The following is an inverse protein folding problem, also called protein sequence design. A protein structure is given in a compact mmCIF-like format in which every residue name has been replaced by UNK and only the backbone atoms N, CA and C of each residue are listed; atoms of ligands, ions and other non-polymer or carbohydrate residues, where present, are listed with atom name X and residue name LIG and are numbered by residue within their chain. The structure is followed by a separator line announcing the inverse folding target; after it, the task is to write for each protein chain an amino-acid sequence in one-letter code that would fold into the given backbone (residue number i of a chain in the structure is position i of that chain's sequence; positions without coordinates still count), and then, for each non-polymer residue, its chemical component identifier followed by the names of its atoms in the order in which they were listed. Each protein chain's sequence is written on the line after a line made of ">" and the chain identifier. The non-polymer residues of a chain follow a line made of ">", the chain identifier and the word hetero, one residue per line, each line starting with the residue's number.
data_IF_821108057582
#
_entry.id   IF_821108057582
#
_cell.length_a   1.000
_cell.length_b   1.000
_cell.length_c   1.000
_cell.angle_alpha   90.00
_cell.angle_beta   90.00
_cell.angle_gamma   90.00
#
_symmetry.space_group_name_H-M   'P 1'
#
loop_
_entity.id
_entity.type
_entity.pdbx_description
1 polymer ?
#
# COMPACT_ATOMS: atom_id res chain seq x y z
N UNK A 1 41.89 -59.58 27.03
CA UNK A 1 42.26 -57.58 27.26
C UNK A 1 40.99 -57.72 25.75
N UNK A 2 40.35 -57.50 25.15
CA UNK A 2 39.38 -56.64 24.22
C UNK A 2 37.88 -56.60 24.16
N UNK A 3 37.21 -57.73 25.04
CA UNK A 3 35.87 -58.09 25.26
C UNK A 3 35.04 -56.56 25.51
N UNK A 4 35.79 -56.08 26.99
CA UNK A 4 35.33 -55.11 27.15
C UNK A 4 34.81 -53.68 26.31
N UNK A 5 36.12 -53.49 25.78
CA UNK A 5 36.79 -52.93 24.52
C UNK A 5 35.26 -52.52 23.55
N UNK A 6 35.43 -53.96 22.75
CA UNK A 6 34.22 -54.43 22.17
C UNK A 6 33.14 -54.12 22.51
N UNK A 7 32.78 -54.08 23.39
CA UNK A 7 31.21 -53.87 24.45
C UNK A 7 30.73 -52.84 24.50
N UNK A 8 31.67 -51.30 24.71
CA UNK A 8 31.48 -49.99 24.93
C UNK A 8 31.47 -49.95 23.51
N UNK A 9 32.62 -49.84 22.43
CA UNK A 9 31.72 -49.55 20.97
C UNK A 9 30.71 -49.86 20.78
N UNK A 10 29.85 -51.01 20.59
CA UNK A 10 28.54 -51.23 20.58
C UNK A 10 27.62 -50.39 21.03
N UNK A 11 27.87 -50.23 22.02
CA UNK A 11 26.97 -49.51 22.99
C UNK A 11 26.62 -48.26 22.63
N UNK A 12 28.09 -47.39 22.11
CA UNK A 12 28.32 -46.59 21.55
C UNK A 12 27.29 -46.07 20.46
N UNK A 13 27.73 -47.13 19.11
CA UNK A 13 26.99 -47.15 18.19
C UNK A 13 25.56 -47.37 18.30
N UNK A 14 24.65 -48.07 19.21
CA UNK A 14 23.65 -48.08 19.48
C UNK A 14 23.03 -46.71 19.74
N UNK A 15 23.73 -45.80 20.66
CA UNK A 15 23.35 -44.70 21.18
C UNK A 15 23.55 -43.82 19.88
N UNK A 16 24.36 -44.19 19.38
CA UNK A 16 24.53 -42.92 17.73
C UNK A 16 23.71 -43.15 17.21
N UNK A 17 22.82 -44.30 17.00
CA UNK A 17 21.80 -45.05 15.75
C UNK A 17 20.36 -43.94 16.52
N UNK A 18 20.24 -44.60 18.27
CA UNK A 18 19.09 -44.32 18.60
C UNK A 18 19.22 -42.43 18.67
N UNK A 19 19.78 -42.07 18.49
CA UNK A 19 20.25 -40.27 18.80
C UNK A 19 19.86 -39.84 16.97
N UNK A 20 20.01 -40.59 16.09
CA UNK A 20 20.02 -40.41 14.89
C UNK A 20 18.48 -40.50 14.49
N UNK A 21 18.00 -41.42 14.65
CA UNK A 21 16.59 -42.03 15.25
C UNK A 21 15.80 -41.02 15.35
N UNK A 22 15.67 -40.14 16.48
CA UNK A 22 15.41 -39.56 17.35
C UNK A 22 14.98 -38.07 16.28
N UNK A 23 16.45 -37.91 16.37
CA UNK A 23 16.56 -36.55 15.32
C UNK A 23 16.50 -36.88 13.55
N UNK A 24 15.67 -37.95 13.22
CA UNK A 24 14.96 -38.14 11.56
C UNK A 24 13.51 -38.02 12.29
N UNK A 25 13.16 -37.81 13.01
CA UNK A 25 11.78 -38.21 13.33
C UNK A 25 10.95 -36.38 13.01
N UNK A 26 12.56 -35.46 13.20
CA UNK A 26 12.13 -34.08 13.23
C UNK A 26 11.49 -33.35 12.03
N UNK A 27 11.85 -34.32 10.73
CA UNK A 27 11.82 -33.92 9.16
C UNK A 27 9.92 -34.93 8.81
N UNK A 28 8.69 -34.17 9.27
CA UNK A 28 7.76 -34.49 8.93
C UNK A 28 8.44 -35.05 7.03
N UNK A 29 8.03 -36.20 6.98
CA UNK A 29 7.86 -36.95 5.77
C UNK A 29 6.88 -36.09 4.85
N UNK A 30 6.87 -35.35 4.10
CA UNK A 30 6.42 -34.52 3.07
C UNK A 30 5.74 -35.86 2.49
N UNK A 31 4.70 -36.81 2.55
CA UNK A 31 3.71 -37.18 2.05
C UNK A 31 2.91 -36.01 1.12
N UNK A 32 3.12 -36.28 -0.09
CA UNK A 32 2.38 -35.39 -1.32
C UNK A 32 0.80 -35.35 -1.20
N UNK A 33 0.39 -35.70 0.03
CA UNK A 33 -1.04 -35.06 -0.18
C UNK A 33 -1.16 -33.23 -0.40
N UNK A 34 -1.80 -33.48 -1.37
CA UNK A 34 -2.17 -32.07 -1.57
C UNK A 34 -3.08 -31.00 -0.97
N UNK A 35 -2.84 -30.72 -0.32
CA UNK A 35 -2.93 -29.99 0.73
C UNK A 35 -4.31 -29.36 0.44
N UNK A 36 -5.58 -29.63 1.04
CA UNK A 36 -6.76 -28.94 0.18
C UNK A 36 -6.90 -27.52 0.47
N UNK A 37 -7.17 -26.91 -0.99
CA UNK A 37 -7.26 -25.29 -0.80
C UNK A 37 -8.29 -24.60 -0.15
N UNK A 38 -7.02 -24.07 0.82
CA UNK A 38 -7.78 -23.76 2.16
C UNK A 38 -7.92 -22.51 1.79
N UNK A 39 -9.54 -22.14 1.79
CA UNK A 39 -10.00 -20.68 1.78
C UNK A 39 -9.99 -20.51 3.26
N UNK A 40 -9.83 -19.03 3.25
CA UNK A 40 -9.83 -18.23 4.76
C UNK A 40 -11.41 -17.47 4.68
N UNK A 41 -12.41 -17.85 6.12
CA UNK A 41 -13.79 -17.68 5.61
C UNK A 41 -13.99 -16.04 5.42
N UNK A 42 -14.89 -15.60 4.96
CA UNK A 42 -15.10 -14.42 5.33
C UNK A 42 -15.27 -13.59 6.59
N UNK A 43 -15.79 -13.97 7.84
CA UNK A 43 -15.62 -13.57 8.80
C UNK A 43 -14.29 -13.49 9.24
N UNK A 44 -13.26 -14.33 8.80
CA UNK A 44 -11.77 -14.41 9.22
C UNK A 44 -11.14 -13.17 8.59
N UNK A 45 -11.37 -13.21 7.53
CA UNK A 45 -11.30 -11.61 6.32
C UNK A 45 -11.75 -10.88 7.37
N UNK A 46 -12.67 -10.55 7.34
CA UNK A 46 -13.45 -9.53 7.94
C UNK A 46 -12.62 -9.24 9.10
N UNK A 47 -12.68 -9.70 10.08
CA UNK A 47 -12.04 -9.58 11.54
C UNK A 47 -10.85 -9.39 11.50
N UNK A 48 -9.91 -10.20 10.81
CA UNK A 48 -8.68 -9.41 10.40
C UNK A 48 -8.18 -8.26 9.72
N UNK A 49 -9.11 -7.96 8.95
CA UNK A 49 -8.68 -6.68 8.31
C UNK A 49 -9.22 -5.25 9.22
N UNK A 50 -10.03 -5.72 9.99
CA UNK A 50 -11.17 -4.72 10.47
C UNK A 50 -9.82 -3.61 11.53
N UNK A 51 -10.28 -2.26 11.40
CA UNK A 51 -9.53 -0.95 12.22
C UNK A 51 -9.09 -1.59 13.89
N UNK A 52 -7.63 -1.60 13.49
CA UNK A 52 -7.09 -2.11 14.74
C UNK A 52 -5.76 -1.86 14.73
N UNK A 53 -4.56 -1.57 15.76
CA UNK A 53 -3.16 -1.43 16.22
C UNK A 53 -2.83 -2.87 15.33
N UNK A 54 -1.91 -2.50 14.26
CA UNK A 54 -1.45 -3.23 13.53
C UNK A 54 0.59 -3.13 13.36
N UNK A 55 1.42 -3.55 13.52
CA UNK A 55 3.07 -3.88 13.67
C UNK A 55 2.98 -3.09 12.08
N UNK A 56 3.58 -2.04 12.23
CA UNK A 56 4.37 -1.29 10.96
C UNK A 56 5.33 -1.08 10.95
N UNK A 57 6.35 -1.33 9.68
CA UNK A 57 7.40 -0.64 9.63
C UNK A 57 7.06 0.85 8.86
N UNK A 58 7.86 1.42 10.02
CA UNK A 58 8.31 2.64 9.61
C UNK A 58 9.22 3.37 9.16
N UNK A 59 9.66 4.57 8.17
CA UNK A 59 10.74 4.84 8.28
C UNK A 59 11.35 5.91 8.84
N UNK A 60 12.19 5.85 9.83
CA UNK A 60 12.73 6.95 10.69
C UNK A 60 13.00 8.32 10.38
N UNK A 61 13.65 8.16 8.78
CA UNK A 61 13.58 9.83 7.98
C UNK A 61 12.42 10.30 8.59
N UNK A 62 10.88 9.14 7.90
CA UNK A 62 9.85 10.24 7.84
C UNK A 62 9.23 10.52 9.11
N UNK A 63 8.96 10.04 10.42
CA UNK A 63 9.58 10.48 11.95
C UNK A 63 10.29 11.76 11.61
N UNK A 64 11.08 11.40 11.78
CA UNK A 64 12.27 12.89 11.89
C UNK A 64 13.30 13.36 11.26
N UNK A 65 12.28 14.26 10.10
CA UNK A 65 12.49 14.84 8.73
C UNK A 65 13.48 15.68 8.92
N UNK A 66 13.84 16.06 10.29
CA UNK A 66 14.60 17.27 10.96
C UNK A 66 16.29 16.53 11.00
N UNK A 67 16.68 15.36 11.25
CA UNK A 67 17.75 14.53 11.57
C UNK A 67 18.72 14.50 10.75
N UNK A 68 18.55 15.14 8.98
CA UNK A 68 19.42 14.88 8.00
C UNK A 68 20.58 14.44 7.95
N UNK A 69 21.48 14.88 9.22
CA UNK A 69 23.33 14.77 9.53
C UNK A 69 23.25 13.11 9.64
N UNK A 70 22.23 12.01 10.06
CA UNK A 70 22.77 11.15 10.51
C UNK A 70 21.95 10.28 9.25
N UNK A 71 22.37 8.87 8.82
CA UNK A 71 21.76 7.76 8.93
C UNK A 71 21.83 6.54 9.83
N UNK A 72 20.57 6.35 9.95
CA UNK A 72 19.78 5.40 10.82
C UNK A 72 19.83 3.76 10.93
N UNK A 73 20.71 3.25 11.59
CA UNK A 73 20.52 1.51 11.64
C UNK A 73 19.80 1.00 12.60
N UNK A 74 18.84 0.20 12.58
CA UNK A 74 18.03 0.06 11.20
C UNK A 74 17.43 1.29 10.54
N UNK A 75 16.98 1.30 9.33
CA UNK A 75 16.91 2.27 8.47
C UNK A 75 15.01 2.41 8.88
N UNK A 76 14.33 1.49 9.57
CA UNK A 76 12.71 1.56 10.17
C UNK A 76 13.14 0.83 10.91
N UNK A 77 11.62 1.03 11.82
CA UNK A 77 11.67 0.76 12.68
C UNK A 77 10.38 -0.09 13.11
N UNK A 78 9.60 -1.25 14.10
CA UNK A 78 8.19 -1.88 13.92
C UNK A 78 7.65 -0.97 15.19
N UNK A 79 6.55 -0.17 14.76
CA UNK A 79 5.53 0.58 15.50
C UNK A 79 4.32 -0.13 14.88
N UNK A 80 3.16 -0.28 16.73
CA UNK A 80 1.56 -0.33 16.12
C UNK A 80 1.43 0.87 15.74
N UNK A 81 1.08 1.09 14.58
CA UNK A 81 0.04 2.00 14.05
C UNK A 81 -1.57 1.78 13.64
N UNK A 82 -2.15 2.77 13.83
CA UNK A 82 -3.81 2.18 13.30
C UNK A 82 -3.90 1.75 12.17
N UNK A 83 -4.45 0.59 11.36
CA UNK A 83 -4.35 0.20 10.31
C UNK A 83 -5.61 -0.66 10.07
N UNK A 84 -5.76 -1.58 8.71
CA UNK A 84 -7.44 -1.93 8.75
C UNK A 84 -8.26 -1.10 7.56
N UNK A 85 -9.31 -1.94 7.62
CA UNK A 85 -10.35 -1.23 7.05
C UNK A 85 -11.85 -1.23 7.79
N UNK A 86 -12.41 0.46 7.28
CA UNK A 86 -13.71 0.36 7.85
C UNK A 86 -14.97 0.31 6.86
N UNK A 87 -16.22 0.07 7.99
CA UNK A 87 -17.49 -0.47 7.05
C UNK A 87 -17.97 0.24 5.92
N UNK A 88 -17.45 1.45 5.91
CA UNK A 88 -17.80 2.31 5.09
C UNK A 88 -16.68 3.63 4.71
N UNK A 89 -16.67 3.83 3.51
CA UNK A 89 -15.41 4.66 3.20
C UNK A 89 -15.17 6.51 3.54
N UNK A 90 -16.42 6.78 4.27
CA UNK A 90 -16.95 7.99 4.72
C UNK A 90 -16.64 8.16 6.36
N UNK A 91 -15.99 6.70 6.46
CA UNK A 91 -15.14 6.97 8.39
C UNK A 91 -13.59 6.58 7.71
N UNK A 92 -12.86 6.38 8.68
CA UNK A 92 -11.49 6.38 8.66
C UNK A 92 -10.98 6.13 9.97
N UNK A 93 -9.84 5.04 10.28
CA UNK A 93 -9.64 4.30 11.09
C UNK A 93 -8.34 4.96 11.46
N UNK A 94 -8.73 6.13 13.11
CA UNK A 94 -8.02 6.54 13.17
C UNK A 94 -7.38 6.69 14.91
N UNK A 95 -6.31 6.69 15.88
CA UNK A 95 -5.67 6.78 16.91
C UNK A 95 -6.73 7.41 17.80
N UNK A 96 -7.60 6.61 18.99
CA UNK A 96 -8.14 7.20 20.32
C UNK A 96 -7.05 6.84 21.28
N UNK A 97 -6.16 6.30 21.29
CA UNK A 97 -5.12 6.42 22.40
C UNK A 97 -3.73 5.94 21.67
N UNK A 98 -2.73 6.97 22.28
CA UNK A 98 -1.25 6.89 21.78
C UNK A 98 -0.20 7.23 22.89
N UNK A 99 0.75 6.58 22.63
CA UNK A 99 1.52 6.20 23.38
C UNK A 99 2.72 6.36 22.79
N UNK A 100 4.12 7.07 23.61
CA UNK A 100 5.90 7.13 22.96
C UNK A 100 6.35 5.49 23.66
N UNK A 101 7.07 4.87 22.39
CA UNK A 101 8.16 3.94 22.97
C UNK A 101 9.55 4.28 22.32
N UNK A 102 10.46 4.01 23.47
CA UNK A 102 11.59 4.87 23.50
C UNK A 102 12.56 3.52 22.72
N UNK A 103 13.56 3.37 21.54
CA UNK A 103 14.17 2.03 20.90
C UNK A 103 15.77 3.02 21.07
N UNK A 104 16.03 1.96 20.99
CA UNK A 104 18.04 2.12 20.76
C UNK A 104 18.26 2.61 19.43
N UNK A 105 18.79 3.08 18.54
CA UNK A 105 19.05 3.43 17.14
C UNK A 105 20.52 3.74 16.77
N UNK A 106 20.81 3.03 16.27
CA UNK A 106 22.49 3.41 15.87
C UNK A 106 22.62 4.94 15.02
N UNK A 107 23.38 6.02 15.09
CA UNK A 107 23.34 7.30 14.27
C UNK A 107 24.23 6.78 13.76
N UNK A 108 24.89 7.43 12.85
CA UNK A 108 25.84 7.25 11.67
C UNK A 108 26.27 8.58 10.81
N UNK A 109 26.80 9.61 11.26
CA UNK A 109 27.39 10.66 10.59
C UNK A 109 28.72 10.09 9.85
N UNK A 110 28.28 10.47 8.49
CA UNK A 110 29.31 10.19 7.52
C UNK A 110 30.31 10.72 7.62
N UNK A 111 31.84 10.01 7.44
CA UNK A 111 32.94 10.49 7.89
C UNK A 111 33.67 10.48 9.19
N UNK A 112 32.50 11.07 10.07
CA UNK A 112 32.94 11.65 11.52
C UNK A 112 32.57 10.19 12.66
N UNK A 113 31.14 9.87 13.38
CA UNK A 113 31.79 8.92 14.25
C UNK A 113 30.12 8.21 14.16
N UNK A 114 30.06 7.29 14.81
CA UNK A 114 28.93 6.35 15.01
C UNK A 114 28.20 5.54 16.32
N UNK A 115 27.29 6.08 16.85
CA UNK A 115 26.80 5.91 18.22
C UNK A 115 25.31 5.17 18.35
N UNK A 116 25.15 5.01 19.84
CA UNK A 116 23.83 4.59 19.90
C UNK A 116 23.25 5.11 20.82
N UNK A 117 22.32 5.68 20.07
CA UNK A 117 21.25 6.68 20.92
C UNK A 117 19.43 6.20 21.22
N UNK A 118 19.48 7.23 22.16
CA UNK A 118 17.49 6.54 22.33
C UNK A 118 17.08 7.61 21.39
N UNK A 119 16.11 6.87 20.71
CA UNK A 119 14.83 7.39 20.01
C UNK A 119 13.61 7.14 20.26
N UNK A 120 12.77 8.26 20.33
CA UNK A 120 11.46 7.92 20.84
C UNK A 120 9.99 8.17 19.72
N UNK A 121 9.39 7.55 19.68
CA UNK A 121 8.26 7.11 18.66
C UNK A 121 7.26 6.93 18.87
N UNK A 122 6.29 7.63 17.95
CA UNK A 122 4.50 7.26 18.14
C UNK A 122 3.85 5.95 17.95
N UNK A 123 2.96 5.47 18.93
CA UNK A 123 2.54 3.97 18.94
C UNK A 123 0.73 4.38 18.91
N UNK A 124 0.48 3.54 18.12
CA UNK A 124 -0.94 3.62 18.78
C UNK A 124 -1.48 2.41 19.30
N UNK A 125 -1.96 2.84 20.80
CA UNK A 125 -2.71 1.74 21.26
C UNK A 125 -4.24 1.32 21.31
N UNK A 126 -4.44 1.85 20.42
CA UNK A 126 -6.42 1.93 20.81
C UNK A 126 -6.91 2.61 19.54
N UNK A 127 -7.74 1.70 18.37
CA UNK A 127 -7.92 2.54 17.16
C UNK A 127 -9.36 2.44 16.68
N UNK A 128 -10.33 2.98 16.22
CA UNK A 128 -11.49 3.37 15.99
C UNK A 128 -12.17 3.98 14.61
N UNK A 129 -12.91 3.67 14.30
CA UNK A 129 -13.59 3.91 12.78
C UNK A 129 -14.10 5.13 12.94
N UNK A 130 -13.81 6.52 12.63
CA UNK A 130 -14.58 7.40 13.07
C UNK A 130 -15.20 8.35 11.35
N UNK A 131 -16.27 9.41 11.38
CA UNK A 131 -16.38 9.92 10.35
C UNK A 131 -14.95 10.55 9.86
N UNK A 132 -14.73 10.92 8.55
CA UNK A 132 -13.47 11.75 8.37
C UNK A 132 -14.16 12.68 8.50
N UNK A 133 -13.29 14.03 8.92
CA UNK A 133 -14.09 15.38 8.82
C UNK A 133 -13.82 15.96 7.51
N UNK A 134 -14.54 16.38 6.46
CA UNK A 134 -14.56 17.15 5.27
C UNK A 134 -13.67 18.62 5.54
N UNK A 135 -12.60 18.32 4.88
CA UNK A 135 -11.77 19.12 5.03
C UNK A 135 -11.82 19.93 3.93
N UNK A 136 -13.14 21.26 3.95
CA UNK A 136 -13.35 22.16 2.92
C UNK A 136 -12.10 22.80 2.94
N UNK A 137 -11.55 22.93 1.60
CA UNK A 137 -10.76 23.28 0.87
C UNK A 137 -10.40 24.55 1.27
N UNK A 138 -9.58 24.60 2.12
CA UNK A 138 -8.79 26.09 2.45
C UNK A 138 -7.83 26.06 1.61
N UNK A 139 -8.36 26.60 -0.21
CA UNK A 139 -7.62 27.23 -1.35
C UNK A 139 -7.51 28.37 -1.20
N UNK A 140 -6.87 29.40 0.06
CA UNK A 140 -6.23 30.80 -0.58
C UNK A 140 -7.55 31.48 -1.57
N UNK A 141 -7.96 32.16 -0.66
CA UNK A 141 -9.07 33.54 -1.31
C UNK A 141 -7.41 34.79 -1.09
N UNK A 142 -6.71 34.45 -2.56
CA UNK A 142 -6.32 35.44 -2.65
C UNK A 142 -7.65 36.39 -3.03
N UNK A 143 -7.38 37.79 -2.28
CA UNK A 143 -7.63 39.15 -2.53
C UNK A 143 -7.74 39.52 -3.89
N UNK A 144 -8.50 39.23 -5.18
CA UNK A 144 -8.35 39.83 -6.12
C UNK A 144 -9.41 41.23 -6.62
N UNK A 145 -9.29 41.98 -6.60
CA UNK A 145 -9.76 43.31 -6.89
C UNK A 145 -10.68 43.50 -7.49
N UNK A 146 -11.99 44.11 -7.57
CA UNK A 146 -13.01 44.91 -8.25
C UNK A 146 -12.91 44.93 -9.62
N UNK A 147 -13.36 44.15 -10.27
CA UNK A 147 -14.00 43.94 -11.80
C UNK A 147 -15.41 44.42 -12.15
N UNK A 148 -16.59 45.17 -12.44
CA UNK A 148 -17.58 44.89 -13.08
C UNK A 148 -17.71 44.08 -13.93
N UNK A 149 -18.83 43.05 -14.10
CA UNK A 149 -19.00 43.28 -15.26
C UNK A 149 -20.07 41.26 -15.57
N UNK A 150 -21.26 41.77 -15.22
CA UNK A 150 -22.36 40.95 -15.30
C UNK A 150 -22.47 40.03 -16.59
N UNK A 151 -22.22 38.81 -16.55
CA UNK A 151 -23.24 37.73 -17.55
C UNK A 151 -23.71 36.65 -16.90
N UNK A 152 -24.81 36.41 -16.82
CA UNK A 152 -25.95 35.55 -16.14
C UNK A 152 -24.78 33.75 -16.50
N UNK A 153 -24.08 33.33 -15.26
CA UNK A 153 -23.56 32.18 -15.31
C UNK A 153 -24.39 31.25 -15.27
N UNK A 154 -25.34 29.99 -16.48
CA UNK A 154 -26.28 29.45 -15.89
C UNK A 154 -24.68 28.41 -15.21
N UNK A 155 -25.54 27.65 -14.38
CA UNK A 155 -25.07 26.46 -13.43
C UNK A 155 -24.54 25.54 -14.17
N UNK A 156 -23.56 25.21 -14.71
CA UNK A 156 -22.74 24.27 -15.45
C UNK A 156 -22.38 23.35 -13.74
N UNK A 157 -23.04 22.14 -13.44
CA UNK A 157 -22.77 20.87 -12.49
C UNK A 157 -21.66 20.48 -12.96
N UNK A 158 -20.30 20.90 -12.53
CA UNK A 158 -19.23 20.21 -12.89
C UNK A 158 -19.08 19.00 -12.04
N UNK A 159 -19.92 17.77 -12.67
CA UNK A 159 -19.84 16.54 -11.29
C UNK A 159 -18.06 16.37 -11.56
N UNK A 160 -17.63 16.18 -10.64
CA UNK A 160 -16.01 16.02 -10.81
C UNK A 160 -16.05 14.60 -10.24
N UNK A 161 -15.68 13.88 -11.11
CA UNK A 161 -15.62 12.38 -10.71
C UNK A 161 -14.14 12.04 -10.54
N UNK A 162 -14.50 11.03 -9.46
CA UNK A 162 -13.70 10.36 -8.30
C UNK A 162 -12.98 10.38 -9.23
N UNK A 163 -11.43 10.38 -8.44
CA UNK A 163 -9.90 9.62 -8.59
C UNK A 163 -10.90 8.48 -9.33
N UNK A 164 -10.11 8.40 -10.54
CA UNK A 164 -10.59 6.90 -11.34
C UNK A 164 -9.23 6.02 -11.09
N UNK A 165 -9.92 4.81 -10.60
CA UNK A 165 -8.58 3.64 -11.13
C UNK A 165 -7.67 3.46 -11.75
N UNK A 166 -8.21 3.82 -12.96
CA UNK A 166 -7.52 4.03 -13.96
C UNK A 166 -6.72 5.07 -14.58
N UNK A 167 -5.48 5.35 -15.18
CA UNK A 167 -4.86 6.39 -15.61
C UNK A 167 -5.50 6.53 -16.80
N UNK A 168 -5.37 8.22 -16.85
CA UNK A 168 -6.27 8.96 -18.11
C UNK A 168 -5.68 8.47 -19.70
N UNK A 169 -6.82 8.43 -21.01
CA UNK A 169 -6.11 7.72 -21.94
C UNK A 169 -5.34 8.78 -22.34
N UNK A 170 -5.23 9.61 -22.46
CA UNK A 170 -4.54 11.29 -22.88
C UNK A 170 -4.55 12.34 -22.21
N UNK A 171 -3.39 12.58 -21.63
CA UNK A 171 -2.89 13.91 -21.32
C UNK A 171 -3.44 15.42 -21.71
N UNK A 172 -3.59 15.29 -23.22
CA UNK A 172 -4.06 16.44 -23.71
C UNK A 172 -5.53 16.94 -24.25
N UNK A 173 -5.98 15.74 -24.48
CA UNK A 173 -7.46 15.09 -25.26
C UNK A 173 -8.05 14.62 -24.34
N UNK A 174 -8.24 14.31 -23.12
CA UNK A 174 -9.19 13.66 -21.85
C UNK A 174 -10.75 13.49 -22.77
N UNK A 175 -11.10 14.41 -23.49
CA UNK A 175 -12.60 14.92 -23.91
C UNK A 175 -12.77 14.35 -24.84
N UNK A 176 -11.96 14.06 -25.59
CA UNK A 176 -12.43 13.13 -26.92
C UNK A 176 -12.57 11.44 -26.58
N UNK A 177 -12.31 11.16 -25.35
CA UNK A 177 -12.07 9.38 -25.22
C UNK A 177 -13.10 8.70 -24.30
N UNK A 178 -13.71 7.90 -23.95
CA UNK A 178 -14.67 7.43 -23.12
C UNK A 178 -13.60 6.59 -22.56
N UNK A 179 -13.62 6.35 -21.21
CA UNK A 179 -12.98 5.16 -20.45
C UNK A 179 -13.83 4.25 -19.85
N UNK A 180 -13.70 2.76 -20.54
CA UNK A 180 -14.56 1.87 -19.40
C UNK A 180 -13.96 2.16 -18.18
N UNK A 181 -14.61 1.95 -16.86
CA UNK A 181 -14.35 1.66 -15.36
C UNK A 181 -13.81 0.74 -14.87
N UNK A 182 -13.83 -0.36 -15.70
CA UNK A 182 -13.67 -1.66 -14.77
C UNK A 182 -12.41 -2.35 -15.97
N UNK A 183 -12.69 -2.21 -17.03
CA UNK A 183 -11.60 -2.79 -18.04
C UNK A 183 -10.47 -1.41 -18.26
N UNK A 184 -10.12 -0.43 -17.37
CA UNK A 184 -9.50 0.52 -18.21
C UNK A 184 -9.51 0.57 -19.64
N UNK A 185 -10.09 -0.06 -20.67
CA UNK A 185 -9.82 0.35 -22.23
C UNK A 185 -10.40 1.90 -22.51
N UNK A 186 -9.71 2.55 -23.34
CA UNK A 186 -10.11 3.91 -23.85
C UNK A 186 -10.72 3.51 -25.20
N UNK A 187 -11.96 4.12 -25.70
CA UNK A 187 -12.59 4.38 -26.89
C UNK A 187 -12.62 5.32 -27.34
N UNK A 188 -12.71 5.79 -28.73
CA UNK A 188 -13.70 7.53 -29.20
C UNK A 188 -14.53 7.75 -29.03
N UNK A 189 -14.85 8.81 -28.73
CA UNK A 189 -16.20 9.32 -28.23
C UNK A 189 -17.29 9.32 -29.68
N UNK A 190 -16.37 9.80 -30.44
CA UNK A 190 -16.76 9.93 -32.09
C UNK A 190 -16.60 8.49 -32.74
N UNK A 191 -17.60 7.83 -33.53
CA UNK A 191 -17.21 6.81 -34.58
C UNK A 191 -16.81 7.02 -35.70
N UNK A 192 -16.87 6.06 -36.64
CA UNK A 192 -16.45 6.23 -37.98
C UNK A 192 -17.27 6.42 -38.72
N UNK A 193 -18.64 5.91 -38.39
CA UNK A 193 -20.01 6.32 -39.12
C UNK A 193 -20.02 7.96 -39.09
N UNK A 194 -19.78 8.59 -38.30
CA UNK A 194 -20.08 9.65 -37.85
C UNK A 194 -19.36 10.65 -38.32
N UNK A 195 -17.70 10.67 -38.78
CA UNK A 195 -16.65 11.39 -39.49
C UNK A 195 -17.30 10.59 -40.67
N UNK A 196 -17.77 9.76 -41.34
CA UNK A 196 -17.87 9.68 -42.33
C UNK A 196 -18.78 10.50 -43.26
N UNK A 197 -20.33 10.23 -42.20
CA UNK A 197 -21.27 11.36 -42.58
C UNK A 197 -20.62 13.03 -43.19
N UNK A 198 -19.34 13.63 -42.36
CA UNK A 198 -18.98 14.46 -42.55
C UNK A 198 -17.93 14.45 -43.71
N UNK A 199 -17.65 13.50 -44.12
CA UNK A 199 -16.48 13.26 -45.60
C UNK A 199 -15.25 13.54 -44.72
N UNK A 200 -15.10 13.12 -43.32
CA UNK A 200 -13.89 12.82 -42.51
C UNK A 200 -13.61 11.42 -41.99
N UNK A 201 -12.72 11.20 -41.88
CA UNK A 201 -11.82 9.78 -41.71
C UNK A 201 -11.79 10.15 -40.05
N UNK A 202 -12.31 8.81 -38.77
CA UNK A 202 -11.68 9.15 -37.40
C UNK A 202 -10.39 8.71 -37.53
N UNK A 203 -9.31 9.57 -36.46
CA UNK A 203 -8.04 9.17 -36.65
C UNK A 203 -8.29 8.48 -34.89
N UNK A 204 -8.06 7.22 -34.88
CA UNK A 204 -8.47 6.04 -33.62
C UNK A 204 -7.68 6.46 -32.75
N UNK A 205 -6.10 6.82 -32.85
CA UNK A 205 -5.43 7.41 -31.64
C UNK A 205 -5.54 8.88 -31.34
N UNK A 206 -6.59 9.21 -32.00
CA UNK A 206 -6.53 10.90 -32.00
C UNK A 206 -8.27 11.15 -31.16
N UNK A 207 -8.85 10.45 -31.60
CA UNK A 207 -10.54 10.47 -31.74
C UNK A 207 -10.74 11.64 -32.16
N UNK A 208 -10.04 11.82 -33.89
CA UNK A 208 -10.41 12.93 -33.96
C UNK A 208 -10.74 12.91 -35.77
N UNK A 209 -11.98 13.47 -36.35
CA UNK A 209 -12.26 13.28 -37.71
C UNK A 209 -11.09 14.03 -38.49
N UNK A 210 -10.84 13.81 -39.27
CA UNK A 210 -9.53 14.01 -39.67
C UNK A 210 -9.84 14.32 -41.51
N UNK A 211 -9.41 14.73 -42.01
CA UNK A 211 -9.67 14.64 -42.94
C UNK A 211 -9.00 13.55 -44.19
N UNK A 212 -9.08 12.75 -45.13
CA UNK A 212 -8.69 11.67 -46.08
C UNK A 212 -7.08 12.09 -46.36
N UNK A 213 -6.25 11.56 -45.26
CA UNK A 213 -4.46 12.24 -45.95
C UNK A 213 -4.64 11.33 -47.44
N UNK A 214 -4.35 12.12 -48.79
CA UNK A 214 -4.75 11.51 -50.22
C UNK A 214 -3.07 10.70 -50.49
#
# INVERSE_FOLDING_TARGET
>A
MNFLLSWVHWSLALLLYLHHAKWSQAAPMAEGGQKPHEVMKFMDVYQRSFCRPIETLVDIFQEYPDEIEFIFKPSCVPLMRCGGCCNDESLECVPTEESNITMQIMRIKPHQSQHIGEMSFLQHNKCECRPKKDKARQEKKSVRGKGKGQKRKRKKSRYKSWSAPCGPCSERRKHLFVQDPQTCKCSCKNTDSRCKARQLELNERTCRCDKPRR
#
